data_IF_990776207954
#
_entry.id   IF_990776207954
#
_cell.length_a   1.000
_cell.length_b   1.000
_cell.length_c   1.000
_cell.angle_alpha   90.00
_cell.angle_beta   90.00
_cell.angle_gamma   90.00
#
_symmetry.space_group_name_H-M   'P 1'
#
loop_
_entity.id
_entity.type
_entity.pdbx_description
1 polymer ?
#
# COMPACT_ATOMS: atom_id res chain seq x y z
N UNK A 1 -48.09 7.51 -2.31
CA UNK A 1 -49.07 6.73 -2.89
C UNK A 1 -50.20 6.83 -1.40
N UNK A 2 -50.28 6.38 -0.09
CA UNK A 2 -50.80 6.67 0.84
C UNK A 2 -51.84 8.29 0.81
N UNK A 3 -50.65 9.22 1.11
CA UNK A 3 -51.21 10.67 0.81
C UNK A 3 -51.99 11.31 0.25
N UNK A 4 -51.94 10.38 -1.00
CA UNK A 4 -52.57 11.08 -2.58
C UNK A 4 -54.19 10.50 -2.00
N UNK A 5 -54.28 8.93 -1.83
CA UNK A 5 -55.14 8.63 -1.09
C UNK A 5 -56.53 9.70 -0.34
N UNK A 6 -55.40 9.53 1.04
CA UNK A 6 -56.24 10.68 1.92
C UNK A 6 -56.17 12.08 1.49
N UNK A 7 -55.83 12.90 0.65
CA UNK A 7 -56.39 14.01 0.04
C UNK A 7 -57.63 13.48 -0.39
N UNK A 8 -57.81 12.12 -1.81
CA UNK A 8 -58.68 12.31 -2.10
C UNK A 8 -60.02 12.30 -1.42
N UNK A 9 -59.71 11.39 -0.68
CA UNK A 9 -61.09 10.65 0.09
C UNK A 9 -61.35 11.84 1.62
N UNK A 10 -60.68 12.87 1.46
CA UNK A 10 -60.51 14.01 2.37
C UNK A 10 -61.33 15.20 1.30
N UNK A 11 -61.13 15.29 0.28
CA UNK A 11 -61.69 15.53 -0.81
C UNK A 11 -63.30 15.46 -1.56
N UNK A 12 -63.36 14.52 -1.66
CA UNK A 12 -64.69 13.58 -1.60
C UNK A 12 -65.46 13.71 -0.22
N UNK A 13 -65.06 13.91 1.09
CA UNK A 13 -66.13 14.04 2.07
C UNK A 13 -66.34 15.66 2.03
N UNK A 14 -65.27 16.33 1.64
CA UNK A 14 -65.56 17.66 1.83
C UNK A 14 -66.89 18.20 0.69
N UNK A 15 -66.36 17.23 -0.36
CA UNK A 15 -67.66 17.63 -2.00
C UNK A 15 -69.22 17.35 -1.34
N UNK A 16 -69.08 16.00 -0.16
CA UNK A 16 -70.51 15.40 0.11
C UNK A 16 -70.68 16.51 0.84
N UNK A 17 -70.25 17.29 1.81
CA UNK A 17 -70.93 18.09 2.65
C UNK A 17 -71.16 19.50 1.98
N UNK A 18 -70.47 20.03 1.07
CA UNK A 18 -70.88 20.67 -0.11
C UNK A 18 -72.54 20.83 -0.79
N UNK A 19 -72.14 19.47 -1.24
CA UNK A 19 -73.64 19.40 -2.01
C UNK A 19 -74.65 19.16 -0.68
N UNK A 20 -74.87 18.70 0.20
CA UNK A 20 -75.72 18.86 1.28
C UNK A 20 -76.22 20.12 1.90
N UNK A 21 -75.07 20.91 1.79
CA UNK A 21 -75.83 22.46 1.71
C UNK A 21 -76.51 22.72 0.28
N UNK A 22 -76.07 22.86 -0.59
CA UNK A 22 -76.69 23.27 -1.97
C UNK A 22 -77.53 22.46 -2.14
N UNK A 23 -77.46 21.27 -1.90
CA UNK A 23 -78.86 20.52 -2.75
C UNK A 23 -79.63 19.48 -1.33
N UNK A 24 -79.81 20.12 -0.47
CA UNK A 24 -80.77 19.81 0.75
C UNK A 24 -80.63 17.93 0.54
N UNK A 25 -80.33 16.97 -0.38
CA UNK A 25 -80.32 15.93 -0.71
C UNK A 25 -80.39 14.78 0.45
N UNK A 26 -79.91 15.16 1.45
CA UNK A 26 -79.63 14.34 2.86
C UNK A 26 -80.88 14.90 3.64
N UNK A 27 -81.38 15.90 3.42
CA UNK A 27 -82.88 15.98 4.10
C UNK A 27 -82.17 16.57 6.05
N UNK A 28 -83.31 17.08 6.42
CA UNK A 28 -83.15 17.11 7.80
C UNK A 28 -82.72 16.41 8.42
N UNK A 29 -82.13 14.93 8.61
CA UNK A 29 -81.74 13.80 9.14
C UNK A 29 -80.22 14.05 9.99
N UNK A 30 -80.78 14.81 11.62
CA UNK A 30 -79.32 15.45 12.05
C UNK A 30 -78.31 14.25 12.22
N UNK A 31 -78.59 13.12 11.87
CA UNK A 31 -77.91 11.46 12.40
C UNK A 31 -76.82 11.31 10.97
N UNK A 32 -77.21 11.61 9.70
CA UNK A 32 -76.55 11.68 7.96
C UNK A 32 -75.28 12.99 8.59
N UNK A 33 -75.47 13.84 8.83
CA UNK A 33 -74.51 15.00 8.89
C UNK A 33 -73.42 14.98 9.67
N UNK A 34 -74.08 14.13 10.70
CA UNK A 34 -73.01 13.86 12.36
C UNK A 34 -72.01 12.72 11.44
N UNK A 35 -72.60 11.99 11.18
CA UNK A 35 -71.63 11.03 10.26
C UNK A 35 -70.79 11.38 9.35
N UNK A 36 -71.00 12.29 8.61
CA UNK A 36 -69.88 13.20 7.31
C UNK A 36 -68.90 14.18 8.21
N UNK A 37 -69.24 14.58 9.16
CA UNK A 37 -68.17 14.94 10.49
C UNK A 37 -67.47 14.29 10.98
N UNK A 38 -68.37 13.33 11.27
CA UNK A 38 -67.14 12.19 11.98
C UNK A 38 -66.09 11.63 10.99
N UNK A 39 -66.18 11.34 9.95
CA UNK A 39 -65.53 10.61 8.83
C UNK A 39 -64.61 11.96 8.22
N UNK A 40 -64.99 13.00 8.04
CA UNK A 40 -63.68 14.36 8.00
C UNK A 40 -62.87 14.29 9.45
N UNK A 41 -63.35 14.26 10.33
CA UNK A 41 -62.69 14.43 11.42
C UNK A 41 -61.39 13.25 11.57
N UNK A 42 -62.11 11.78 11.51
CA UNK A 42 -61.05 10.59 10.86
C UNK A 42 -60.33 10.93 9.83
N UNK A 43 -60.45 11.50 8.71
CA UNK A 43 -59.66 11.86 7.83
C UNK A 43 -58.61 12.73 7.88
N UNK A 44 -58.79 13.75 8.40
CA UNK A 44 -58.17 14.84 8.81
C UNK A 44 -57.14 14.52 10.26
N UNK A 45 -57.52 13.39 10.97
CA UNK A 45 -56.96 13.20 12.09
C UNK A 45 -55.71 11.23 11.55
N UNK A 46 -56.20 11.02 10.75
CA UNK A 46 -55.20 10.01 9.86
C UNK A 46 -54.52 10.91 8.86
N UNK A 47 -54.53 11.86 8.32
CA UNK A 47 -54.06 12.53 7.66
C UNK A 47 -52.75 13.41 8.06
N UNK A 48 -52.72 14.05 9.73
CA UNK A 48 -51.63 14.25 10.27
C UNK A 48 -51.16 12.91 11.07
N UNK A 49 -51.61 11.80 11.73
CA UNK A 49 -51.13 10.51 12.19
C UNK A 49 -49.80 9.78 11.52
N UNK A 50 -50.67 9.31 10.46
CA UNK A 50 -50.40 8.79 8.84
C UNK A 50 -48.59 8.73 9.00
N UNK A 51 -48.51 10.09 8.83
CA UNK A 51 -47.02 10.83 8.43
C UNK A 51 -46.40 10.69 9.61
N UNK A 52 -46.73 10.94 10.54
CA UNK A 52 -46.34 10.54 11.59
C UNK A 52 -45.60 9.29 12.44
N UNK A 53 -46.52 8.38 12.59
CA UNK A 53 -46.39 6.84 12.35
C UNK A 53 -45.15 6.64 11.76
N UNK A 54 -45.30 6.82 9.92
CA UNK A 54 -44.21 6.26 9.24
C UNK A 54 -43.28 6.99 9.54
N UNK A 55 -43.01 8.40 9.44
CA UNK A 55 -41.70 8.90 10.43
C UNK A 55 -40.80 8.16 11.27
N UNK A 56 -41.81 7.92 12.19
CA UNK A 56 -41.32 7.28 13.65
C UNK A 56 -40.85 5.85 13.38
N UNK A 57 -41.58 5.06 12.31
CA UNK A 57 -41.19 3.81 12.12
C UNK A 57 -40.15 3.44 11.02
N UNK A 58 -39.86 4.43 10.75
CA UNK A 58 -38.58 4.30 9.44
C UNK A 58 -37.33 5.35 9.66
N UNK A 59 -37.62 6.01 10.71
CA UNK A 59 -36.53 6.95 11.71
C UNK A 59 -35.17 6.01 11.57
N UNK A 60 -35.37 4.37 12.34
CA UNK A 60 -34.11 3.45 12.23
C UNK A 60 -33.57 3.66 10.96
N UNK A 61 -33.82 3.25 9.96
CA UNK A 61 -33.36 3.37 8.86
C UNK A 61 -32.49 4.55 8.65
N UNK A 62 -32.44 5.69 8.72
CA UNK A 62 -31.46 6.64 8.78
C UNK A 62 -30.08 5.95 9.64
N UNK A 63 -30.87 5.76 11.11
CA UNK A 63 -29.21 5.53 11.73
C UNK A 63 -28.64 4.29 11.21
N UNK A 64 -29.61 3.24 10.72
CA UNK A 64 -28.70 1.98 9.93
C UNK A 64 -27.71 2.84 8.89
N UNK A 65 -28.71 3.57 7.69
CA UNK A 65 -27.70 3.89 6.85
C UNK A 65 -26.41 4.47 7.03
N UNK A 66 -26.67 5.73 8.57
CA UNK A 66 -25.28 6.50 8.56
C UNK A 66 -24.13 5.32 9.40
N UNK A 67 -25.13 4.47 10.43
CA UNK A 67 -23.88 3.33 10.74
C UNK A 67 -23.15 2.76 9.62
N UNK A 68 -23.83 2.29 8.25
CA UNK A 68 -23.32 1.88 7.27
C UNK A 68 -22.21 2.46 6.84
N UNK A 69 -22.67 3.99 6.57
CA UNK A 69 -21.55 4.90 5.84
C UNK A 69 -20.41 4.93 6.84
N UNK A 70 -20.32 4.84 8.09
CA UNK A 70 -19.31 4.69 8.87
C UNK A 70 -18.45 3.31 8.89
N UNK A 71 -19.22 2.22 8.87
CA UNK A 71 -18.36 1.19 8.24
C UNK A 71 -18.22 1.01 6.94
N UNK A 72 -18.16 1.92 6.01
CA UNK A 72 -17.28 1.87 5.02
C UNK A 72 -16.35 3.17 4.99
N UNK A 73 -15.90 3.88 5.75
CA UNK A 73 -14.79 4.35 5.92
C UNK A 73 -14.25 3.87 7.07
N UNK A 74 -13.95 2.74 7.84
CA UNK A 74 -13.13 2.13 8.42
C UNK A 74 -13.49 1.67 9.56
N UNK A 75 -14.91 2.61 10.61
CA UNK A 75 -15.04 2.77 11.79
C UNK A 75 -16.09 1.55 11.66
N UNK A 76 -15.65 0.14 12.82
CA UNK A 76 -15.77 -0.88 12.85
C UNK A 76 -16.23 -0.86 14.72
N UNK A 77 -17.30 -1.84 14.70
CA UNK A 77 -17.80 -2.48 16.00
C UNK A 77 -18.61 -1.14 16.63
N UNK A 78 -19.27 -0.19 16.01
CA UNK A 78 -20.24 1.29 16.46
C UNK A 78 -21.87 -0.05 16.21
N UNK A 79 -22.20 0.05 17.46
CA UNK A 79 -23.70 -1.08 17.92
C UNK A 79 -24.86 0.07 17.73
N UNK A 80 -26.02 -0.07 17.01
CA UNK A 80 -26.67 0.75 17.06
C UNK A 80 -27.98 -0.16 18.11
N UNK A 81 -28.34 1.25 18.89
CA UNK A 81 -29.13 1.20 20.25
C UNK A 81 -30.54 1.25 19.85
N UNK A 82 -31.54 -0.07 19.15
CA UNK A 82 -32.58 -0.32 18.79
C UNK A 82 -33.34 -1.54 19.61
N UNK A 83 -34.34 -1.23 20.03
CA UNK A 83 -34.81 -2.71 21.16
C UNK A 83 -36.54 -2.51 20.27
N UNK A 84 -36.61 -3.33 19.15
CA UNK A 84 -37.66 -3.67 19.14
C UNK A 84 -37.53 -5.29 18.27
N UNK A 85 -39.16 -6.00 18.41
CA UNK A 85 -39.09 -7.38 18.09
C UNK A 85 -39.81 -7.45 16.89
N UNK A 86 -39.41 -6.44 15.79
CA UNK A 86 -39.71 -6.18 14.79
C UNK A 86 -38.76 -6.60 13.49
N UNK A 87 -39.65 -6.28 12.19
CA UNK A 87 -37.93 -6.32 11.01
C UNK A 87 -36.76 -5.40 11.10
N UNK A 88 -37.15 -4.30 11.61
CA UNK A 88 -35.90 -3.37 11.95
C UNK A 88 -34.83 -3.94 12.72
N UNK A 89 -35.78 -4.37 14.16
CA UNK A 89 -34.92 -5.17 15.51
C UNK A 89 -34.24 -6.01 14.73
N UNK A 90 -34.76 -6.96 13.75
CA UNK A 90 -33.65 -8.15 13.40
C UNK A 90 -32.80 -7.48 12.67
N UNK A 91 -32.70 -6.34 11.50
CA UNK A 91 -31.95 -5.77 10.32
C UNK A 91 -31.03 -5.45 11.78
N UNK A 92 -31.13 -4.40 12.68
CA UNK A 92 -30.25 -3.72 13.73
C UNK A 92 -29.30 -4.90 14.22
N UNK A 93 -29.86 -5.83 14.53
CA UNK A 93 -29.23 -6.76 15.30
C UNK A 93 -28.22 -7.69 14.17
N UNK A 94 -28.95 -7.55 13.26
CA UNK A 94 -27.91 -8.57 12.37
C UNK A 94 -26.92 -7.45 11.42
N UNK A 95 -26.83 -6.25 12.06
CA UNK A 95 -25.73 -4.98 11.51
C UNK A 95 -24.92 -5.39 12.80
N UNK A 96 -25.53 -5.42 13.94
CA UNK A 96 -24.35 -5.33 15.04
C UNK A 96 -23.40 -6.30 15.04
N UNK A 97 -24.44 -7.55 14.77
CA UNK A 97 -23.19 -8.86 14.70
C UNK A 97 -22.15 -8.82 13.59
N UNK A 98 -22.84 -8.54 12.41
CA UNK A 98 -22.02 -7.95 11.44
C UNK A 98 -20.80 -7.41 11.52
N UNK A 99 -21.02 -6.06 12.09
CA UNK A 99 -20.38 -5.04 12.78
C UNK A 99 -18.86 -5.16 13.84
N UNK A 100 -19.34 -6.32 14.67
CA UNK A 100 -18.70 -6.87 15.80
C UNK A 100 -17.65 -7.70 14.97
N UNK A 101 -18.30 -8.75 14.33
CA UNK A 101 -17.61 -9.86 13.65
C UNK A 101 -16.48 -9.34 12.81
N UNK A 102 -16.87 -7.89 11.84
CA UNK A 102 -15.78 -7.60 10.73
C UNK A 102 -14.65 -6.99 11.51
N UNK A 103 -14.71 -5.91 12.83
CA UNK A 103 -14.11 -5.43 14.09
C UNK A 103 -13.13 -6.63 14.26
N UNK A 104 -13.69 -7.61 14.75
CA UNK A 104 -13.07 -8.81 15.33
C UNK A 104 -11.66 -9.61 14.58
N UNK A 105 -12.74 -9.57 13.18
CA UNK A 105 -11.12 -9.97 12.16
C UNK A 105 -10.36 -9.00 11.84
N UNK A 106 -10.59 -7.64 11.85
CA UNK A 106 -9.77 -6.70 11.83
C UNK A 106 -8.83 -6.34 12.74
N UNK A 107 -8.84 -6.78 13.91
CA UNK A 107 -8.14 -6.92 15.44
C UNK A 107 -7.04 -8.40 15.29
N UNK A 108 -7.67 -9.21 14.53
CA UNK A 108 -6.97 -10.19 14.26
C UNK A 108 -6.14 -10.17 13.48
N UNK A 109 -6.38 -9.87 12.08
CA UNK A 109 -5.27 -9.46 11.22
C UNK A 109 -4.59 -8.40 11.51
N UNK A 110 -4.74 -7.71 12.44
CA UNK A 110 -3.87 -6.68 12.82
C UNK A 110 -3.15 -7.13 13.75
N UNK A 111 -3.16 -8.12 14.79
CA UNK A 111 -2.66 -8.57 15.46
C UNK A 111 -0.97 -9.54 14.89
N UNK A 112 -2.18 -10.23 13.85
CA UNK A 112 -1.28 -11.57 12.90
C UNK A 112 -0.14 -10.75 12.31
N UNK A 113 -0.32 -9.24 11.65
CA UNK A 113 0.69 -8.65 11.07
C UNK A 113 1.67 -8.37 11.79
N UNK A 114 1.23 -7.81 13.03
CA UNK A 114 2.29 -7.24 14.29
C UNK A 114 3.09 -8.24 15.03
N UNK A 115 2.51 -9.56 14.91
CA UNK A 115 3.59 -10.53 15.31
C UNK A 115 4.10 -11.03 14.68
N UNK A 116 3.83 -11.51 12.97
CA UNK A 116 4.82 -11.36 11.42
C UNK A 116 5.91 -10.64 11.83
N UNK A 117 5.44 -8.89 11.90
CA UNK A 117 6.59 -8.02 11.23
C UNK A 117 7.69 -8.28 13.11
N UNK A 118 7.00 -8.65 14.28
CA UNK A 118 7.81 -8.54 15.39
C UNK A 118 9.11 -10.01 15.10
N UNK A 119 8.30 -11.20 15.04
CA UNK A 119 8.88 -12.64 14.56
C UNK A 119 9.82 -12.53 13.49
N UNK A 120 9.79 -11.44 12.24
CA UNK A 120 11.09 -11.02 11.48
C UNK A 120 11.91 -10.18 11.96
N UNK A 121 11.88 -9.39 12.43
CA UNK A 121 12.71 -8.63 13.17
C UNK A 121 13.73 -9.53 14.16
N UNK A 122 13.35 -10.21 15.01
CA UNK A 122 13.77 -11.16 15.36
C UNK A 122 14.34 -11.77 15.33
N UNK A 123 13.68 -12.85 13.81
CA UNK A 123 14.84 -13.95 13.29
C UNK A 123 16.13 -13.30 12.88
N UNK A 124 15.81 -12.18 12.14
CA UNK A 124 17.01 -11.05 11.57
C UNK A 124 18.05 -10.62 12.74
N UNK A 125 17.54 -10.66 13.59
CA UNK A 125 18.56 -9.80 14.93
C UNK A 125 19.02 -11.29 15.26
N UNK A 126 18.47 -12.56 15.55
CA UNK A 126 19.07 -14.01 15.93
C UNK A 126 20.14 -14.91 14.84
N UNK A 127 19.73 -14.25 13.73
CA UNK A 127 20.49 -14.65 12.36
C UNK A 127 21.84 -13.93 12.34
N UNK A 128 21.99 -12.47 12.49
CA UNK A 128 23.06 -11.49 12.08
C UNK A 128 23.96 -11.74 13.32
N UNK A 129 23.45 -12.20 14.60
CA UNK A 129 24.35 -12.83 15.82
C UNK A 129 25.73 -13.40 15.36
N UNK A 130 25.42 -14.63 14.97
CA UNK A 130 26.12 -15.46 14.54
C UNK A 130 27.12 -15.26 13.37
N UNK A 131 26.30 -14.61 12.67
CA UNK A 131 26.97 -14.29 11.48
C UNK A 131 28.37 -13.25 11.12
N UNK A 132 27.71 -12.58 12.27
CA UNK A 132 29.07 -11.00 12.58
C UNK A 132 30.60 -12.02 12.54
N UNK A 133 30.74 -13.00 14.17
CA UNK A 133 31.54 -13.55 14.11
C UNK A 133 32.39 -14.61 13.13
N UNK A 134 31.48 -15.09 12.33
CA UNK A 134 32.02 -15.97 11.41
C UNK A 134 32.94 -14.99 10.18
N UNK A 135 31.78 -13.74 9.90
CA UNK A 135 32.17 -13.16 8.92
C UNK A 135 33.91 -12.36 9.42
N UNK A 136 34.02 -11.80 11.02
CA UNK A 136 34.77 -11.65 11.15
C UNK A 136 36.24 -12.45 12.18
N UNK A 137 36.24 -13.74 11.95
CA UNK A 137 37.16 -14.55 12.24
C UNK A 137 37.58 -15.24 10.42
N UNK A 138 36.64 -14.88 8.90
CA UNK A 138 37.06 -15.24 8.04
C UNK A 138 38.16 -14.66 7.55
N UNK A 139 37.57 -13.27 8.09
CA UNK A 139 38.46 -11.55 7.76
C UNK A 139 40.10 -11.90 8.64
N UNK A 140 39.87 -12.38 9.54
CA UNK A 140 41.16 -12.42 10.85
C UNK A 140 42.15 -13.67 9.95
N UNK A 141 41.34 -15.04 9.81
CA UNK A 141 41.66 -15.80 9.07
C UNK A 141 42.22 -15.48 7.55
N UNK A 142 41.60 -14.69 6.78
CA UNK A 142 41.96 -14.58 5.50
C UNK A 142 43.56 -13.55 5.08
N UNK A 143 43.21 -12.93 6.24
CA UNK A 143 44.37 -11.52 6.49
C UNK A 143 45.57 -12.23 7.38
N UNK A 144 45.43 -13.71 7.35
CA UNK A 144 46.77 -14.11 7.72
C UNK A 144 47.55 -13.66 9.59
N UNK A 145 46.58 -13.02 10.43
CA UNK A 145 46.77 -12.06 11.39
C UNK A 145 47.16 -13.92 12.05
N UNK A 146 47.06 -14.58 12.05
CA UNK A 146 47.23 -15.88 13.07
C UNK A 146 47.82 -17.21 12.33
N UNK A 147 48.40 -16.65 11.33
CA UNK A 147 49.40 -17.25 10.64
C UNK A 147 49.24 -17.88 9.16
N UNK A 148 50.29 -18.21 8.21
CA UNK A 148 50.27 -18.17 7.34
C UNK A 148 49.38 -19.45 6.33
N UNK A 149 48.21 -19.02 5.31
CA UNK A 149 47.47 -20.09 4.95
C UNK A 149 48.40 -20.47 3.70
N UNK A 150 47.67 -22.06 3.17
CA UNK A 150 47.61 -22.42 1.78
C UNK A 150 46.38 -22.08 0.94
N UNK A 151 46.65 -22.05 -0.68
CA UNK A 151 45.98 -21.62 -1.54
C UNK A 151 44.51 -22.32 -1.48
N UNK A 152 44.67 -23.75 -0.90
CA UNK A 152 42.89 -24.24 -0.88
C UNK A 152 42.35 -23.79 0.80
N UNK A 153 43.03 -23.56 1.79
CA UNK A 153 42.93 -22.95 2.90
C UNK A 153 42.07 -21.45 2.77
N UNK A 154 42.69 -20.88 1.56
CA UNK A 154 41.95 -19.08 1.50
C UNK A 154 41.13 -19.47 0.86
N UNK A 155 41.16 -20.18 -0.98
CA UNK A 155 39.83 -20.92 -0.99
C UNK A 155 38.98 -21.06 -0.43
N UNK A 156 38.35 -22.12 0.60
CA UNK A 156 37.63 -22.55 1.44
C UNK A 156 37.13 -21.16 2.15
N UNK A 157 38.14 -20.35 3.10
CA UNK A 157 37.74 -19.42 4.04
C UNK A 157 36.50 -18.34 2.62
N UNK A 158 37.01 -17.85 1.51
CA UNK A 158 36.50 -16.98 0.99
C UNK A 158 34.85 -17.45 0.53
N UNK A 159 34.84 -18.91 0.52
CA UNK A 159 33.59 -19.26 0.26
C UNK A 159 32.69 -18.94 1.43
N UNK A 160 33.58 -19.57 2.48
CA UNK A 160 32.48 -19.31 3.76
C UNK A 160 32.36 -17.63 3.93
N UNK A 161 33.42 -16.97 4.10
CA UNK A 161 32.87 -15.01 3.91
C UNK A 161 31.54 -14.94 2.88
N UNK A 162 31.92 -15.26 1.73
CA UNK A 162 31.26 -15.06 0.73
C UNK A 162 29.56 -15.57 0.68
N UNK A 163 29.69 -16.70 1.61
CA UNK A 163 28.27 -17.47 2.00
C UNK A 163 27.79 -17.02 2.78
N UNK A 164 28.59 -16.17 4.20
CA UNK A 164 27.88 -15.53 5.32
C UNK A 164 27.73 -13.87 4.83
N UNK A 165 28.46 -13.49 4.04
CA UNK A 165 27.76 -12.10 3.52
C UNK A 165 26.26 -12.06 2.17
N UNK A 166 26.46 -12.99 1.60
CA UNK A 166 25.34 -13.27 1.17
C UNK A 166 24.19 -13.49 1.86
N UNK A 167 24.23 -14.52 2.57
CA UNK A 167 23.14 -14.54 3.71
C UNK A 167 22.63 -13.47 4.56
N UNK A 168 23.35 -12.92 5.62
CA UNK A 168 23.28 -11.19 5.56
C UNK A 168 23.02 -10.18 4.69
N UNK A 169 23.09 -10.16 3.82
CA UNK A 169 22.37 -9.87 2.44
C UNK A 169 20.60 -10.37 2.15
N UNK A 170 20.49 -11.24 2.27
CA UNK A 170 19.54 -11.73 1.82
C UNK A 170 17.92 -11.11 2.92
N UNK A 171 18.70 -11.36 4.56
CA UNK A 171 18.08 -11.19 5.68
C UNK A 171 17.89 -9.89 5.74
N UNK A 172 18.81 -8.70 5.16
CA UNK A 172 18.70 -7.58 5.15
C UNK A 172 17.67 -6.97 4.23
N UNK A 173 17.33 -7.76 2.97
CA UNK A 173 16.41 -7.61 1.57
C UNK A 173 15.50 -7.84 2.67
N UNK A 174 15.02 -9.11 3.06
CA UNK A 174 14.02 -9.42 3.80
C UNK A 174 12.94 -8.43 4.32
N UNK A 175 14.19 -7.94 5.05
CA UNK A 175 13.93 -6.76 6.22
C UNK A 175 13.24 -5.67 5.61
N UNK A 176 14.04 -4.90 4.17
CA UNK A 176 13.75 -3.87 3.69
C UNK A 176 12.33 -4.19 2.93
N UNK A 177 12.03 -5.64 2.41
CA UNK A 177 10.70 -5.67 1.72
C UNK A 177 9.56 -5.65 2.95
N UNK A 178 9.44 -6.27 3.85
CA UNK A 178 8.45 -6.24 4.90
C UNK A 178 8.15 -4.74 5.52
N UNK A 179 9.34 -4.20 5.52
CA UNK A 179 9.30 -2.67 5.92
C UNK A 179 8.25 -2.01 4.72
N UNK A 180 8.89 -2.38 4.16
CA UNK A 180 8.39 -1.50 2.65
C UNK A 180 6.38 -1.82 2.75
N UNK A 181 6.29 -3.18 2.65
CA UNK A 181 4.69 -3.52 3.18
C UNK A 181 4.40 -3.00 3.86
N UNK A 182 4.55 -2.69 4.82
CA UNK A 182 4.02 -1.88 6.18
C UNK A 182 3.88 -0.37 5.73
N UNK A 183 4.66 0.04 4.98
CA UNK A 183 4.72 1.49 4.70
C UNK A 183 5.71 2.12 5.85
N UNK A 184 6.46 1.38 6.62
CA UNK A 184 7.39 1.77 7.56
C UNK A 184 8.59 2.28 7.30
N UNK A 185 8.67 1.96 5.71
CA UNK A 185 10.26 1.98 5.38
C UNK A 185 10.58 3.36 5.67
N UNK A 186 11.31 4.03 6.91
CA UNK A 186 11.76 5.62 6.85
C UNK A 186 12.86 6.05 5.94
N UNK A 187 12.37 6.65 5.04
CA UNK A 187 13.52 7.27 4.11
C UNK A 187 14.22 8.82 4.78
N UNK A 188 15.30 8.78 4.78
CA UNK A 188 16.25 10.07 4.98
C UNK A 188 16.36 10.41 3.64
N UNK A 189 15.51 11.47 3.26
CA UNK A 189 15.63 12.61 2.33
C UNK A 189 15.94 14.12 2.67
N UNK A 190 17.64 14.15 1.87
CA UNK A 190 17.81 15.18 1.89
C UNK A 190 18.72 15.98 0.42
N UNK A 191 18.34 17.34 0.18
CA UNK A 191 19.09 18.19 -0.71
C UNK A 191 20.68 17.59 -1.27
N UNK A 192 21.03 16.01 -1.81
CA UNK A 192 22.18 15.80 -2.33
C UNK A 192 22.44 15.98 -3.95
N UNK A 193 23.46 16.09 -4.10
CA UNK A 193 23.67 15.69 -5.77
C UNK A 193 23.84 14.33 -6.08
N UNK A 194 23.14 13.92 -6.59
CA UNK A 194 22.76 12.68 -7.54
C UNK A 194 24.01 12.11 -7.97
N UNK A 195 24.73 13.10 -8.92
CA UNK A 195 26.37 12.26 -9.52
C UNK A 195 27.03 11.41 -8.31
N UNK A 196 27.24 12.04 -7.07
CA UNK A 196 27.90 11.57 -5.44
C UNK A 196 27.36 10.05 -5.32
N UNK A 197 25.84 9.83 -5.67
CA UNK A 197 25.30 8.44 -5.64
C UNK A 197 25.65 7.72 -6.50
N UNK A 198 25.70 7.85 -7.81
CA UNK A 198 26.03 7.20 -9.26
C UNK A 198 27.47 6.77 -8.98
N UNK A 199 28.44 7.44 -8.41
CA UNK A 199 30.04 7.37 -8.92
C UNK A 199 30.60 6.37 -7.64
N UNK A 200 29.77 6.85 -6.06
CA UNK A 200 29.71 5.89 -5.01
C UNK A 200 29.20 4.39 -5.43
N UNK A 201 28.35 4.26 -6.40
CA UNK A 201 27.99 3.01 -6.03
C UNK A 201 28.89 2.48 -7.31
N UNK A 202 29.22 3.05 -8.31
CA UNK A 202 30.03 2.53 -9.72
C UNK A 202 31.45 1.99 -8.99
N UNK A 203 31.70 2.93 -8.34
CA UNK A 203 33.20 3.05 -7.29
C UNK A 203 33.54 1.80 -6.54
N UNK A 204 32.28 1.38 -5.79
CA UNK A 204 32.26 -0.13 -5.17
C UNK A 204 31.87 -1.44 -5.76
N UNK A 205 31.92 -0.94 -7.16
CA UNK A 205 31.71 -2.43 -7.97
C UNK A 205 32.85 -2.52 -8.94
N UNK A 206 33.82 -1.42 -9.00
CA UNK A 206 34.85 -1.53 -10.39
C UNK A 206 35.77 -2.46 -9.43
N UNK A 207 36.31 -3.73 -8.83
CA UNK A 207 36.77 -4.37 -8.21
C UNK A 207 36.05 -5.77 -8.68
N UNK A 208 35.11 -5.83 -8.40
CA UNK A 208 34.34 -7.06 -8.38
C UNK A 208 33.56 -7.20 -10.55
N UNK A 209 33.82 -6.12 -11.32
CA UNK A 209 33.80 -5.51 -12.29
C UNK A 209 35.08 -6.53 -12.95
N UNK A 210 36.40 -5.70 -12.67
CA UNK A 210 37.83 -6.27 -13.14
C UNK A 210 38.00 -7.62 -12.76
N UNK A 211 37.37 -8.09 -11.56
CA UNK A 211 37.76 -9.69 -11.17
C UNK A 211 36.95 -10.36 -12.25
N UNK A 212 35.64 -9.95 -12.49
CA UNK A 212 35.22 -10.76 -13.92
C UNK A 212 35.35 -10.52 -15.22
N UNK A 213 35.99 -9.33 -15.53
CA UNK A 213 36.67 -8.78 -17.15
C UNK A 213 35.54 -8.33 -17.83
N UNK A 214 34.46 -7.85 -16.72
CA UNK A 214 33.26 -6.45 -17.06
C UNK A 214 33.93 -5.16 -17.38
N UNK A 215 33.67 -4.57 -18.30
CA UNK A 215 33.77 -3.21 -18.40
C UNK A 215 32.39 -2.44 -17.67
N UNK A 216 32.82 -1.55 -16.29
CA UNK A 216 31.62 -1.10 -15.84
C UNK A 216 32.04 0.72 -16.46
N UNK A 217 31.22 1.49 -16.78
CA UNK A 217 31.20 2.96 -16.87
C UNK A 217 30.11 3.64 -16.26
N UNK A 218 30.40 4.84 -16.11
CA UNK A 218 28.92 5.74 -15.87
C UNK A 218 29.62 6.68 -16.39
N UNK A 219 28.19 7.27 -16.54
CA UNK A 219 28.00 9.16 -17.25
C UNK A 219 26.58 9.71 -16.33
N UNK A 220 27.54 11.20 -15.40
CA UNK A 220 26.41 11.37 -14.54
C UNK A 220 26.92 13.21 -14.65
N UNK A 221 25.73 13.93 -14.86
CA UNK A 221 26.15 15.16 -14.62
C UNK A 221 26.13 15.67 -13.17
N UNK A 222 26.53 16.66 -12.39
CA UNK A 222 26.04 16.66 -11.07
C UNK A 222 24.73 17.55 -11.11
N UNK A 223 23.81 17.42 -10.31
CA UNK A 223 22.29 17.76 -10.21
C UNK A 223 22.33 17.32 -8.51
N UNK A 224 21.77 18.80 -8.02
CA UNK A 224 20.78 18.40 -7.08
C UNK A 224 19.23 18.35 -6.65
N UNK A 225 19.38 17.08 -5.98
CA UNK A 225 17.89 16.40 -5.96
C UNK A 225 17.48 16.01 -5.00
N UNK A 226 16.07 16.46 -4.06
CA UNK A 226 15.60 15.95 -2.76
C UNK A 226 15.77 14.48 -2.87
N UNK A 227 16.54 13.58 -2.51
CA UNK A 227 16.52 12.06 -2.60
C UNK A 227 17.22 11.01 -1.32
N UNK A 228 16.90 10.15 -1.11
CA UNK A 228 17.68 9.38 0.05
C UNK A 228 18.82 8.74 -0.69
N UNK A 229 20.00 9.43 -0.54
CA UNK A 229 21.23 9.17 -1.11
C UNK A 229 21.57 7.76 -0.99
N UNK A 230 21.67 6.85 0.19
CA UNK A 230 21.81 5.72 0.85
C UNK A 230 21.14 4.50 -0.07
N UNK A 231 19.46 4.76 -0.05
CA UNK A 231 18.48 4.68 -0.72
C UNK A 231 19.16 4.36 -1.94
N UNK A 232 18.85 5.52 -2.70
CA UNK A 232 19.20 5.56 -4.13
C UNK A 232 20.37 4.35 -4.58
N UNK A 233 22.14 4.80 -3.86
CA UNK A 233 23.26 4.08 -3.77
C UNK A 233 22.60 2.46 -3.56
N UNK A 234 21.53 1.94 -2.88
CA UNK A 234 21.49 0.71 -2.83
C UNK A 234 20.52 -0.17 -3.74
N UNK A 235 19.72 0.88 -4.66
CA UNK A 235 19.03 0.96 -5.91
C UNK A 235 19.96 0.77 -6.85
N UNK A 236 21.01 1.69 -7.69
CA UNK A 236 21.83 1.81 -7.81
C UNK A 236 22.66 -0.12 -8.28
N UNK A 237 23.36 0.23 -6.92
CA UNK A 237 24.22 -1.21 -7.16
C UNK A 237 23.20 -2.19 -7.04
N UNK A 238 22.05 -2.21 -6.80
CA UNK A 238 21.18 -3.51 -6.84
C UNK A 238 21.03 -3.83 -8.27
N UNK A 239 20.82 -2.96 -9.19
CA UNK A 239 20.88 -3.16 -10.83
C UNK A 239 22.04 -3.28 -11.69
N UNK A 240 22.86 -2.87 -10.66
CA UNK A 240 24.38 -3.40 -11.58
C UNK A 240 24.95 -4.54 -11.05
N UNK A 241 24.43 -5.06 -10.11
CA UNK A 241 24.77 -6.23 -9.43
C UNK A 241 23.80 -7.04 -10.53
N UNK A 242 22.81 -6.51 -11.16
CA UNK A 242 21.71 -7.82 -12.05
C UNK A 242 22.37 -8.10 -13.02
N UNK A 243 22.75 -6.81 -13.68
CA UNK A 243 23.37 -6.83 -14.72
C UNK A 243 24.74 -7.38 -15.17
N UNK A 244 25.51 -7.45 -13.95
CA UNK A 244 27.04 -8.60 -13.97
C UNK A 244 26.41 -9.83 -13.61
N UNK A 245 25.16 -10.00 -12.89
CA UNK A 245 24.71 -11.65 -13.25
C UNK A 245 24.73 -12.01 -15.28
N UNK A 246 24.15 -11.42 -15.75
CA UNK A 246 23.11 -11.07 -16.80
C UNK A 246 24.29 -11.05 -18.01
N UNK A 247 25.61 -11.01 -17.83
CA UNK A 247 26.65 -10.74 -19.04
C UNK A 247 27.04 -11.73 -18.82
N UNK A 248 28.11 -12.25 -19.93
CA UNK A 248 29.34 -12.83 -20.54
C UNK A 248 30.70 -12.68 -19.37
N UNK A 249 31.14 -13.33 -18.89
CA UNK A 249 32.62 -13.32 -18.64
C UNK A 249 33.40 -13.04 -19.85
N UNK A 250 33.95 -11.93 -19.80
CA UNK A 250 35.16 -11.25 -20.51
C UNK A 250 34.41 -10.92 -21.50
N UNK A 251 33.34 -10.13 -21.61
CA UNK A 251 32.46 -9.60 -22.76
C UNK A 251 31.35 -8.95 -22.09
N UNK A 252 31.30 -8.75 -21.28
CA UNK A 252 30.69 -7.70 -20.32
C UNK A 252 30.75 -6.32 -20.34
N UNK A 253 29.45 -5.69 -20.75
CA UNK A 253 29.70 -4.26 -20.69
C UNK A 253 28.20 -3.46 -19.65
N UNK A 254 28.29 -3.13 -19.04
CA UNK A 254 27.88 -2.09 -18.25
C UNK A 254 27.73 -0.53 -18.33
N UNK A 255 26.53 0.06 -18.48
CA UNK A 255 26.84 1.50 -18.72
C UNK A 255 25.80 2.28 -18.26
N UNK A 256 25.93 2.96 -16.97
CA UNK A 256 25.46 3.72 -16.28
C UNK A 256 25.05 4.98 -16.34
N UNK A 257 24.25 5.38 -16.92
CA UNK A 257 23.68 7.04 -17.27
C UNK A 257 22.51 7.66 -16.70
N UNK A 258 22.83 8.58 -16.58
CA UNK A 258 22.49 9.98 -16.10
C UNK A 258 21.36 10.85 -17.11
N UNK A 259 20.47 10.63 -17.18
CA UNK A 259 19.81 12.28 -18.22
C UNK A 259 18.55 12.88 -17.41
N UNK A 260 19.07 14.21 -17.62
CA UNK A 260 17.90 15.17 -16.75
C UNK A 260 16.76 15.52 -17.88
N UNK A 261 15.81 15.78 -17.13
CA UNK A 261 14.51 16.14 -17.65
C UNK A 261 13.48 17.61 -17.02
N UNK A 262 12.81 17.53 -17.56
CA UNK A 262 12.46 19.25 -17.11
C UNK A 262 11.64 18.78 -15.50
N UNK A 263 11.24 17.73 -15.45
CA UNK A 263 10.61 17.21 -14.43
C UNK A 263 11.14 16.23 -13.03
N UNK A 264 12.14 15.84 -13.74
CA UNK A 264 12.90 13.99 -13.32
C UNK A 264 13.84 14.46 -13.87
N UNK A 265 14.97 13.24 -13.08
CA UNK A 265 16.29 13.09 -13.05
C UNK A 265 15.86 11.54 -13.15
N UNK A 266 16.49 11.12 -14.67
CA UNK A 266 16.18 9.56 -15.22
C UNK A 266 17.62 8.89 -15.35
N UNK A 267 17.43 7.67 -14.16
CA UNK A 267 19.12 6.90 -14.17
C UNK A 267 18.73 5.63 -15.07
N UNK A 268 19.52 5.14 -15.80
CA UNK A 268 19.62 3.92 -16.58
C UNK A 268 20.68 3.18 -16.33
N UNK A 269 20.83 1.77 -16.11
CA UNK A 269 22.05 0.40 -15.66
C UNK A 269 21.24 -0.21 -17.69
N UNK A 270 22.53 0.26 -18.30
CA UNK A 270 22.12 -0.91 -19.62
C UNK A 270 23.24 -2.34 -19.36
N UNK A 271 23.25 -2.93 -19.56
CA UNK A 271 24.12 -4.08 -19.92
C UNK A 271 23.57 -4.71 -21.23
N UNK A 272 24.89 -5.53 -21.56
CA UNK A 272 24.77 -6.38 -23.01
C UNK A 272 24.33 -7.82 -22.97
N UNK A 273 23.79 -8.10 -21.36
CA UNK A 273 23.42 -9.46 -21.13
C UNK A 273 22.86 -10.16 -22.04
N UNK A 274 22.51 -11.61 -21.36
CA UNK A 274 21.78 -12.41 -22.25
C UNK A 274 19.51 -11.74 -22.70
N UNK A 275 20.02 -10.70 -21.76
CA UNK A 275 18.39 -10.44 -21.96
C UNK A 275 17.28 -10.66 -21.27
N UNK A 276 15.75 -10.72 -21.69
CA UNK A 276 14.93 -11.11 -20.97
C UNK A 276 13.42 -11.11 -21.93
N UNK A 277 13.13 -12.18 -21.83
CA UNK A 277 12.12 -12.84 -22.48
C UNK A 277 10.80 -12.01 -21.98
N UNK A 278 10.17 -11.31 -23.38
CA UNK A 278 8.79 -10.34 -23.21
C UNK A 278 7.66 -10.65 -22.20
N UNK A 279 7.43 -12.04 -22.46
CA UNK A 279 6.31 -12.45 -21.10
C UNK A 279 6.68 -12.62 -20.02
N UNK A 280 8.31 -12.28 -19.47
CA UNK A 280 8.74 -12.57 -18.05
C UNK A 280 9.03 -10.90 -17.28
N UNK A 281 8.91 -9.66 -18.21
CA UNK A 281 9.37 -8.70 -17.77
C UNK A 281 8.37 -8.36 -16.83
N UNK A 282 7.24 -8.83 -17.26
CA UNK A 282 6.23 -8.15 -16.52
C UNK A 282 6.16 -8.30 -14.95
N UNK A 283 6.83 -9.37 -14.34
CA UNK A 283 6.81 -9.87 -12.89
C UNK A 283 8.29 -9.90 -12.47
N UNK A 284 8.90 -8.80 -12.86
CA UNK A 284 10.34 -8.53 -12.39
C UNK A 284 10.51 -8.33 -10.91
N UNK A 285 9.60 -7.41 -10.75
CA UNK A 285 9.16 -6.24 -9.48
C UNK A 285 8.53 -7.10 -8.43
N UNK A 286 7.80 -8.48 -8.67
CA UNK A 286 6.63 -8.93 -7.86
C UNK A 286 8.21 -9.58 -7.04
N UNK A 287 8.15 -10.32 -5.62
CA UNK A 287 8.80 -10.46 -4.66
C UNK A 287 9.27 -11.95 -5.34
N UNK A 288 10.29 -12.21 -4.78
CA UNK A 288 11.02 -13.60 -5.19
C UNK A 288 10.56 -14.54 -6.70
N UNK A 289 10.37 -13.76 -7.48
CA UNK A 289 10.42 -13.54 -8.73
C UNK A 289 11.70 -13.86 -9.40
N UNK A 290 11.81 -14.91 -10.08
CA UNK A 290 13.21 -15.08 -10.83
C UNK A 290 13.14 -15.69 -12.22
N UNK A 291 14.01 -14.93 -13.59
CA UNK A 291 13.61 -15.38 -14.35
C UNK A 291 14.76 -16.91 -14.50
N UNK A 292 13.94 -18.12 -14.28
CA UNK A 292 14.67 -19.47 -14.74
C UNK A 292 15.23 -19.82 -16.00
N UNK A 293 16.62 -19.16 -15.46
CA UNK A 293 17.73 -19.46 -16.69
C UNK A 293 18.80 -20.50 -15.77
N UNK A 294 19.47 -21.37 -16.47
CA UNK A 294 20.49 -21.78 -16.34
C UNK A 294 21.58 -20.94 -15.38
N UNK A 295 22.45 -20.06 -15.84
CA UNK A 295 22.57 -18.73 -15.41
C UNK A 295 22.37 -18.35 -13.87
N UNK A 296 21.14 -18.04 -13.70
CA UNK A 296 20.59 -17.43 -12.06
C UNK A 296 20.65 -18.50 -11.45
N UNK A 297 20.60 -19.26 -11.45
CA UNK A 297 20.49 -20.82 -10.81
C UNK A 297 21.91 -20.52 -9.78
N UNK A 298 23.14 -21.42 -11.15
CA UNK A 298 23.94 -21.28 -10.30
C UNK A 298 24.61 -20.28 -9.91
N UNK A 299 24.62 -18.89 -10.09
CA UNK A 299 24.65 -17.21 -9.42
C UNK A 299 23.84 -16.77 -8.59
N UNK A 300 22.89 -17.59 -7.72
CA UNK A 300 21.88 -17.54 -6.78
C UNK A 300 21.30 -15.57 -6.51
N UNK A 301 20.26 -15.43 -6.48
CA UNK A 301 19.59 -14.50 -6.44
C UNK A 301 18.56 -14.41 -5.10
N UNK A 302 17.98 -13.57 -3.96
CA UNK A 302 16.97 -13.90 -3.37
C UNK A 302 15.67 -13.55 -3.94
N UNK A 303 15.85 -12.60 -5.25
CA UNK A 303 14.53 -12.78 -6.10
C UNK A 303 13.72 -11.54 -5.12
N UNK A 304 14.30 -10.52 -4.51
CA UNK A 304 13.81 -9.65 -3.73
C UNK A 304 14.44 -8.01 -3.79
N UNK A 305 16.16 -8.05 -4.90
CA UNK A 305 16.55 -6.90 -4.96
C UNK A 305 15.31 -5.77 -5.98
N UNK A 306 15.22 -6.07 -6.99
CA UNK A 306 14.19 -6.03 -8.25
C UNK A 306 13.08 -5.10 -7.14
N UNK A 307 12.11 -5.57 -6.38
CA UNK A 307 10.93 -5.28 -5.38
C UNK A 307 11.51 -4.29 -4.70
N UNK A 308 12.33 -4.72 -3.79
CA UNK A 308 13.40 -3.13 -2.98
C UNK A 308 13.44 -2.09 -3.77
N UNK A 309 13.86 -2.68 -5.39
CA UNK A 309 14.55 -1.26 -5.93
C UNK A 309 12.90 -0.33 -6.03
N UNK A 310 12.12 -1.08 -6.77
CA UNK A 310 10.66 -0.27 -6.70
C UNK A 310 10.06 0.02 -5.79
N UNK A 311 10.01 -0.87 -4.68
CA UNK A 311 9.58 -0.25 -3.15
C UNK A 311 10.45 1.19 -3.04
N UNK A 312 11.66 1.40 -3.18
CA UNK A 312 12.40 2.72 -2.91
C UNK A 312 12.24 3.64 -3.97
N UNK A 313 11.85 3.26 -5.17
CA UNK A 313 11.69 4.73 -6.10
C UNK A 313 9.96 5.07 -6.39
N UNK A 314 9.12 3.71 -6.03
CA UNK A 314 7.87 4.55 -5.43
C UNK A 314 7.88 5.54 -4.10
N UNK A 315 8.44 5.10 -3.47
CA UNK A 315 8.46 5.87 -1.90
C UNK A 315 9.09 7.19 -2.26
N UNK A 316 10.17 7.15 -3.37
CA UNK A 316 10.43 8.82 -4.18
C UNK A 316 9.60 9.58 -4.96
N UNK A 317 8.44 9.07 -5.21
CA UNK A 317 7.91 9.31 -6.17
C UNK A 317 7.94 9.14 -7.78
N UNK A 318 8.90 8.10 -7.89
CA UNK A 318 9.29 8.24 -9.43
C UNK A 318 8.49 7.18 -10.06
N UNK A 319 9.66 6.37 -11.13
CA UNK A 319 8.80 5.06 -11.75
C UNK A 319 9.94 4.29 -12.09
N UNK A 320 10.12 2.72 -12.17
CA UNK A 320 11.41 2.04 -12.46
C UNK A 320 10.74 1.08 -13.65
N UNK A 321 10.87 0.80 -14.32
CA UNK A 321 10.78 0.37 -16.26
C UNK A 321 11.67 -0.71 -16.47
N UNK A 322 11.89 -1.53 -17.27
CA UNK A 322 12.65 -2.42 -17.98
C UNK A 322 12.48 -2.58 -19.56
N UNK A 323 13.65 -2.25 -20.38
CA UNK A 323 13.23 -2.72 -21.71
C UNK A 323 14.01 -3.50 -22.28
N UNK A 324 14.32 -5.08 -22.68
CA UNK A 324 15.21 -5.41 -22.54
C UNK A 324 14.82 -6.23 -24.09
N UNK A 325 15.39 -7.18 -24.72
CA UNK A 325 15.16 -7.97 -25.98
C UNK A 325 16.08 -9.14 -25.93
N UNK A 326 15.57 -10.92 -25.64
CA UNK A 326 16.17 -11.74 -25.37
C UNK A 326 17.51 -12.04 -26.25
N UNK A 327 18.98 -12.06 -25.73
CA UNK A 327 20.33 -11.84 -26.49
C UNK A 327 20.59 -10.37 -26.81
N UNK A 328 19.87 -9.77 -26.60
CA UNK A 328 20.74 -8.31 -27.16
C UNK A 328 20.43 -7.55 -25.22
N UNK A 329 20.67 -7.69 -24.00
CA UNK A 329 21.32 -7.67 -23.11
C UNK A 329 19.61 -6.46 -22.26
N UNK A 330 20.21 -6.08 -21.07
CA UNK A 330 18.43 -5.56 -20.59
C UNK A 330 18.98 -3.89 -20.42
N UNK A 331 17.92 -2.86 -20.50
CA UNK A 331 18.44 -1.40 -19.96
C UNK A 331 16.90 -1.34 -18.64
N UNK A 332 17.34 -0.89 -17.59
CA UNK A 332 16.54 -1.09 -16.18
C UNK A 332 17.04 0.68 -16.16
N UNK A 333 15.58 1.30 -15.87
CA UNK A 333 15.19 2.68 -15.93
C UNK A 333 14.74 3.19 -14.92
N UNK A 334 15.29 3.97 -13.75
CA UNK A 334 14.24 4.74 -12.82
C UNK A 334 14.36 6.24 -13.10
N UNK A 335 13.37 7.15 -12.63
CA UNK A 335 13.30 8.33 -12.18
C UNK A 335 12.91 8.71 -11.19
N UNK A 336 13.47 10.23 -10.80
CA UNK A 336 13.30 10.73 -9.60
C UNK A 336 12.65 12.17 -9.48
N UNK A 337 12.02 12.67 -8.87
CA UNK A 337 11.32 13.62 -9.10
C UNK A 337 12.30 15.04 -8.73
N UNK A 338 12.60 16.09 -9.66
CA UNK A 338 13.22 17.61 -9.02
C UNK A 338 12.73 18.24 -8.06
N UNK A 339 10.97 17.74 -7.75
CA UNK A 339 10.66 19.15 -6.62
C UNK A 339 9.92 17.15 -6.00
N UNK A 340 10.08 17.78 -4.61
CA UNK A 340 9.38 17.29 -3.45
C UNK A 340 7.71 16.84 -3.80
N UNK A 341 7.22 15.43 -3.99
CA UNK A 341 5.95 15.50 -3.86
C UNK A 341 4.86 16.71 -2.61
N UNK A 342 3.84 17.15 -3.20
CA UNK A 342 3.20 18.05 -2.54
C UNK A 342 2.57 17.77 -1.13
N UNK A 343 2.39 16.32 -1.24
CA UNK A 343 1.44 15.81 -0.15
C UNK A 343 2.56 15.26 1.21
N UNK A 344 3.77 16.07 0.89
CA UNK A 344 5.02 15.87 2.18
C UNK A 344 4.57 16.73 3.24
N UNK A 345 3.68 17.77 2.74
CA UNK A 345 3.26 19.03 3.29
C UNK A 345 2.15 18.88 4.36
N UNK A 346 1.56 18.17 3.80
CA UNK A 346 0.43 17.95 5.25
C UNK A 346 1.39 17.51 7.08
N UNK A 347 1.66 18.69 7.75
CA UNK A 347 1.61 18.37 8.97
C UNK A 347 0.34 18.01 9.09
N UNK A 348 0.82 17.35 10.52
CA UNK A 348 -1.09 16.70 11.45
C UNK A 348 -1.39 18.07 12.20
N UNK A 349 -2.06 18.94 12.11
CA UNK A 349 -2.63 19.63 12.58
C UNK A 349 -3.01 18.74 14.12
N UNK A 350 -2.21 19.20 14.88
CA UNK A 350 -2.29 18.80 16.64
C UNK A 350 -3.46 20.14 16.83
N UNK A 351 -4.57 19.52 17.13
CA UNK A 351 -5.90 20.08 18.21
C UNK A 351 -5.63 20.60 18.77
N UNK A 352 -5.39 21.98 18.96
CA UNK A 352 -5.00 22.66 19.99
C UNK A 352 -6.51 22.38 21.20
N UNK A 353 -6.51 21.24 22.24
CA UNK A 353 -7.21 21.52 23.22
C UNK A 353 -7.51 22.77 23.91
N UNK A 354 -8.19 23.64 23.42
CA UNK A 354 -8.57 24.79 24.57
C UNK A 354 -9.43 24.19 25.77
N UNK A 355 -8.41 24.25 26.92
CA UNK A 355 -9.18 24.37 28.46
C UNK A 355 -9.68 25.10 28.36
N UNK A 356 -10.66 25.26 28.79
CA UNK A 356 -11.75 26.28 29.56
C UNK A 356 -12.12 26.05 30.66
N UNK A 357 -11.23 26.45 31.98
CA UNK A 357 -11.01 26.66 33.47
C UNK A 357 -12.51 27.60 33.51
N UNK A 358 -13.45 27.18 34.03
CA UNK A 358 -14.32 27.82 35.23
C UNK A 358 -15.30 26.75 35.57
#
# INVERSE_FOLDING_TARGET
MLIGILIVAAAFNLFLLYQDETTGIFGENSNQQTIIQILLGVDIATFFLVPVVIRQSLSPLDTINKALSRVKEGMYGEKIKYNSEDEIGELVNSFNIMSDTIKEKEELARRTELAKDEFLAMITHELKTPLVPIQGYSDILLGEHLGKLNDEQKSRLSIIKSSSENLLGIISDLLDVQKLEIGKLRMKKDDADIKDSIEESVRALIPQAEKNHITLSHNAESFQVYHDAARIKQVITNLIKNAMIAVEHGKGKIDVVMKEYPQEIQISVKDNGVGIPKGKQKNLFQKFYQVDTTLTRERGGSGLGLAICKGIIDNHGGEISVVSEEGEGATFTFTIPKKAPEIAQRKPTLGTKTAHSS
#
